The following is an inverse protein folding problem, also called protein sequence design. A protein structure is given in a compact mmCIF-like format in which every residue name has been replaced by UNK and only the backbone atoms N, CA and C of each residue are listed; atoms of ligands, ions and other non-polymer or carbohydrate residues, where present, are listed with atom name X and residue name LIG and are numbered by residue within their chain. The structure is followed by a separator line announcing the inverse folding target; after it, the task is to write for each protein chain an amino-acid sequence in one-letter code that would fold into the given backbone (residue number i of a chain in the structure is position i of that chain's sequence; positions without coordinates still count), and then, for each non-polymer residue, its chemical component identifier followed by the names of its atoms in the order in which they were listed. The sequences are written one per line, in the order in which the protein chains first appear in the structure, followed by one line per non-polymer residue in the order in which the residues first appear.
data_IF_527881157852
#
_entry.id   IF_527881157852
#
_cell.length_a   1.000
_cell.length_b   1.000
_cell.length_c   1.000
_cell.angle_alpha   90.00
_cell.angle_beta   90.00
_cell.angle_gamma   90.00
#
_symmetry.space_group_name_H-M   'P 1'
#
loop_
_entity.id
_entity.type
_entity.pdbx_description
1 polymer ?
#
# COMPACT_ATOMS: atom_id res chain seq x y z
N UNK A 1 4.39 17.08 -24.18
CA UNK A 1 4.95 18.28 -23.88
C UNK A 1 5.77 17.81 -22.80
N UNK A 2 7.35 18.48 -23.03
CA UNK A 2 8.45 17.57 -22.39
C UNK A 2 8.41 18.41 -20.81
N UNK A 3 8.31 17.59 -19.92
CA UNK A 3 8.55 17.97 -18.30
C UNK A 3 10.16 18.12 -17.96
N UNK A 4 10.56 18.81 -17.00
CA UNK A 4 11.52 19.04 -16.24
C UNK A 4 11.31 19.06 -14.98
N UNK A 5 12.16 18.73 -14.08
CA UNK A 5 12.12 18.91 -12.78
C UNK A 5 13.33 19.58 -12.39
N UNK A 6 13.03 20.29 -10.86
CA UNK A 6 14.04 21.43 -10.31
C UNK A 6 13.91 20.84 -9.13
N UNK A 7 14.69 20.09 -8.73
CA UNK A 7 14.84 20.14 -6.85
C UNK A 7 15.68 21.32 -6.05
N UNK A 8 15.31 21.56 -5.67
CA UNK A 8 15.43 23.18 -4.43
C UNK A 8 15.88 22.77 -3.08
N UNK A 9 16.56 23.27 -2.66
CA UNK A 9 17.14 23.18 -1.48
C UNK A 9 17.66 24.42 -0.82
N UNK A 10 17.95 24.74 0.10
CA UNK A 10 18.76 25.67 0.73
C UNK A 10 20.11 26.26 0.14
N UNK A 11 20.64 24.48 0.36
CA UNK A 11 22.50 24.98 -0.14
C UNK A 11 23.14 25.05 1.57
N UNK A 12 24.51 24.83 1.20
CA UNK A 12 25.36 24.60 2.35
C UNK A 12 26.57 25.25 1.54
N UNK A 13 27.30 25.91 2.48
CA UNK A 13 28.79 26.60 2.22
C UNK A 13 29.77 25.53 2.17
N UNK A 14 29.18 24.44 3.25
CA UNK A 14 29.97 22.98 2.77
C UNK A 14 29.16 22.05 1.79
N UNK A 15 30.51 21.98 0.76
CA UNK A 15 30.12 21.32 -0.44
C UNK A 15 29.11 19.86 0.06
N UNK A 16 30.04 18.82 1.40
CA UNK A 16 29.46 17.91 1.46
C UNK A 16 28.04 17.66 1.81
N UNK A 17 27.83 18.96 2.35
CA UNK A 17 26.31 19.47 2.78
C UNK A 17 25.86 19.14 1.33
N UNK A 18 25.68 19.29 0.35
CA UNK A 18 24.83 19.67 -0.97
C UNK A 18 24.79 18.13 -1.17
N UNK A 19 25.47 17.11 -1.38
CA UNK A 19 25.83 15.91 -2.10
C UNK A 19 24.29 15.16 -2.12
N UNK A 20 23.44 15.19 -1.27
CA UNK A 20 21.96 14.74 -0.52
C UNK A 20 21.49 15.42 -1.78
N UNK A 21 21.38 16.42 -2.22
CA UNK A 21 20.18 16.87 -3.00
C UNK A 21 20.72 16.17 -4.43
N UNK A 22 21.67 16.50 -4.79
CA UNK A 22 22.00 15.95 -6.14
C UNK A 22 21.93 14.21 -5.90
N UNK A 23 22.39 13.15 -5.38
CA UNK A 23 21.76 12.03 -4.72
C UNK A 23 20.41 11.58 -4.98
N UNK A 24 19.62 12.56 -4.43
CA UNK A 24 17.91 12.67 -4.74
C UNK A 24 17.93 12.96 -6.17
N UNK A 25 18.58 13.86 -6.65
CA UNK A 25 18.37 14.01 -8.51
C UNK A 25 18.67 12.73 -9.03
N UNK A 26 19.50 12.02 -8.61
CA UNK A 26 20.20 10.79 -9.48
C UNK A 26 19.30 9.87 -9.49
N UNK A 27 18.67 9.47 -8.22
CA UNK A 27 17.80 8.49 -7.95
C UNK A 27 16.32 8.89 -9.01
N UNK A 28 16.26 9.88 -9.10
CA UNK A 28 15.11 10.72 -9.63
C UNK A 28 15.26 10.31 -11.47
N UNK A 29 16.48 10.97 -11.46
CA UNK A 29 16.82 10.72 -13.11
C UNK A 29 16.73 9.07 -13.55
N UNK A 30 17.17 8.07 -12.35
CA UNK A 30 16.85 6.73 -12.55
C UNK A 30 16.11 5.77 -12.57
N UNK A 31 14.65 6.79 -12.01
CA UNK A 31 13.02 6.48 -12.63
C UNK A 31 13.22 6.45 -13.61
N UNK A 32 13.57 7.56 -14.72
CA UNK A 32 13.19 7.39 -16.07
C UNK A 32 11.55 8.43 -16.29
N UNK A 33 10.89 8.68 -15.30
CA UNK A 33 10.03 9.48 -15.74
C UNK A 33 9.70 10.59 -15.77
N UNK A 34 10.67 11.61 -16.11
CA UNK A 34 10.71 13.36 -16.81
C UNK A 34 11.51 13.60 -17.66
N UNK A 35 11.74 14.06 -18.42
CA UNK A 35 12.87 14.19 -19.44
C UNK A 35 14.32 14.84 -18.79
N UNK A 36 14.18 15.80 -17.54
CA UNK A 36 15.13 16.29 -16.85
C UNK A 36 15.24 16.08 -16.04
N UNK A 37 15.93 16.20 -15.00
CA UNK A 37 15.60 16.27 -13.39
C UNK A 37 16.93 16.91 -12.95
N UNK A 38 16.79 18.25 -12.37
CA UNK A 38 18.07 19.26 -11.95
C UNK A 38 18.00 19.08 -10.61
N UNK A 39 19.49 19.43 -9.87
CA UNK A 39 19.06 20.06 -8.38
C UNK A 39 19.45 21.68 -8.71
N UNK A 40 18.82 22.50 -7.72
CA UNK A 40 19.83 23.86 -7.69
C UNK A 40 19.48 24.58 -6.28
N UNK A 41 20.31 25.35 -6.10
CA UNK A 41 20.04 26.13 -4.36
C UNK A 41 19.51 27.41 -4.95
N UNK A 42 18.89 28.05 -3.41
CA UNK A 42 17.97 28.87 -3.03
C UNK A 42 19.28 29.81 -2.81
N UNK A 43 20.66 29.44 -2.19
CA UNK A 43 21.95 30.69 -1.93
C UNK A 43 22.78 29.25 -1.63
N UNK A 44 23.94 30.33 -1.08
CA UNK A 44 25.07 29.41 -0.66
C UNK A 44 25.88 28.02 -1.02
N UNK A 45 25.22 27.73 -2.27
CA UNK A 45 25.73 27.12 -3.38
C UNK A 45 25.18 26.58 -4.69
N UNK A 46 25.77 26.13 -5.55
CA UNK A 46 25.46 25.93 -7.16
C UNK A 46 25.60 25.26 -7.69
N UNK A 47 24.59 24.74 -8.38
CA UNK A 47 24.24 25.69 -9.51
C UNK A 47 23.18 26.21 -8.66
N UNK A 48 22.55 27.59 -8.94
CA UNK A 48 21.79 28.39 -8.70
C UNK A 48 20.35 28.22 -9.06
N UNK A 49 19.31 28.69 -8.88
CA UNK A 49 18.14 28.34 -9.42
C UNK A 49 17.50 29.04 -10.51
N UNK A 50 18.27 30.20 -11.03
CA UNK A 50 17.76 30.95 -12.15
C UNK A 50 19.05 30.44 -13.54
N UNK A 51 20.15 29.74 -12.82
CA UNK A 51 21.09 29.06 -13.71
C UNK A 51 20.30 27.84 -14.45
N UNK A 52 19.59 26.86 -13.19
CA UNK A 52 19.06 25.52 -13.61
C UNK A 52 18.11 25.37 -14.42
N UNK A 53 17.14 26.42 -14.31
CA UNK A 53 15.93 27.00 -15.17
C UNK A 53 16.21 27.34 -16.39
N UNK A 54 17.89 28.77 -16.81
CA UNK A 54 18.01 28.64 -17.94
C UNK A 54 18.24 27.02 -18.83
N UNK A 55 18.93 26.68 -17.80
CA UNK A 55 19.69 25.14 -18.61
C UNK A 55 18.25 23.79 -18.98
N UNK A 56 17.64 24.21 -18.16
CA UNK A 56 16.44 23.25 -18.38
C UNK A 56 15.93 23.58 -19.52
N UNK A 57 15.48 24.79 -19.58
CA UNK A 57 14.58 25.75 -20.80
C UNK A 57 15.23 25.53 -22.03
N UNK A 58 16.59 25.51 -22.27
CA UNK A 58 17.30 25.28 -23.25
C UNK A 58 17.69 23.64 -23.43
N UNK A 59 16.57 22.59 -23.06
CA UNK A 59 16.62 21.21 -23.35
C UNK A 59 15.14 21.43 -24.06
N UNK A 60 14.65 22.33 -24.07
CA UNK A 60 13.22 22.07 -25.05
C UNK A 60 12.72 21.73 -24.50
N UNK A 61 12.20 21.87 -22.98
CA UNK A 61 11.07 21.87 -22.08
C UNK A 61 10.13 22.29 -22.35
N UNK A 62 9.06 21.81 -22.25
CA UNK A 62 7.55 22.94 -22.34
C UNK A 62 6.89 23.46 -20.91
N UNK A 63 7.27 22.40 -19.70
CA UNK A 63 6.87 22.50 -18.44
C UNK A 63 8.18 22.10 -17.37
N UNK A 64 7.81 22.96 -16.49
CA UNK A 64 9.44 23.03 -15.46
C UNK A 64 8.14 22.74 -14.17
N UNK A 65 8.37 21.70 -13.27
CA UNK A 65 8.00 21.47 -11.91
C UNK A 65 9.02 21.47 -11.30
N UNK A 66 9.01 22.37 -9.96
CA UNK A 66 9.46 22.53 -8.77
C UNK A 66 9.19 21.85 -7.59
N UNK A 67 10.21 21.62 -6.77
CA UNK A 67 10.05 20.28 -5.96
C UNK A 67 10.99 21.25 -4.81
N UNK A 68 10.31 21.61 -3.48
CA UNK A 68 11.52 21.79 -2.44
C UNK A 68 12.01 20.36 -1.87
N UNK A 69 13.14 19.91 -1.36
CA UNK A 69 13.43 19.55 -0.47
C UNK A 69 13.67 19.71 0.56
N UNK A 70 12.45 20.23 1.65
CA UNK A 70 12.70 20.92 2.61
C UNK A 70 12.10 20.27 3.44
N UNK A 71 12.35 19.60 4.90
CA UNK A 71 11.95 19.14 5.80
C UNK A 71 10.81 19.81 6.76
N UNK A 72 11.04 21.15 6.94
CA UNK A 72 10.57 21.88 7.59
C UNK A 72 10.18 23.07 6.90
N UNK A 73 8.55 23.90 7.09
CA UNK A 73 9.18 24.76 5.97
C UNK A 73 8.86 26.14 7.01
N UNK A 74 9.74 26.88 6.19
CA UNK A 74 10.37 28.54 6.92
C UNK A 74 9.53 29.18 5.91
N UNK A 75 10.26 30.59 5.93
CA UNK A 75 9.66 31.93 5.38
C UNK A 75 10.00 31.65 3.79
N UNK A 76 10.87 30.96 3.32
CA UNK A 76 11.43 30.53 2.33
C UNK A 76 10.40 29.81 1.12
N UNK A 77 9.95 29.38 2.04
CA UNK A 77 8.97 28.46 1.22
C UNK A 77 7.19 29.11 0.59
N UNK A 78 7.07 30.37 1.40
CA UNK A 78 6.37 31.02 1.19
C UNK A 78 5.97 31.84 0.29
N UNK A 79 7.88 32.89 0.51
CA UNK A 79 7.76 34.33 -0.21
C UNK A 79 9.13 33.57 -1.25
N UNK A 80 10.32 33.54 -0.89
CA UNK A 80 11.50 33.69 -1.79
C UNK A 80 11.12 32.63 -2.81
N UNK A 81 10.99 31.51 -2.48
CA UNK A 81 10.71 30.57 -3.95
C UNK A 81 9.76 30.88 -4.56
N UNK A 82 8.47 31.57 -4.55
CA UNK A 82 7.04 31.64 -5.42
C UNK A 82 8.10 33.57 -5.94
N UNK A 83 8.43 34.40 -5.28
CA UNK A 83 9.13 35.25 -5.98
C UNK A 83 9.89 34.94 -7.29
N UNK A 84 10.97 34.08 -6.77
CA UNK A 84 11.70 33.91 -7.76
C UNK A 84 11.26 32.86 -8.97
N UNK A 85 10.34 32.04 -8.96
CA UNK A 85 9.12 31.59 -9.97
C UNK A 85 8.20 32.37 -10.59
N UNK A 86 8.01 33.72 -9.88
CA UNK A 86 7.63 35.10 -10.33
C UNK A 86 8.40 35.44 -11.84
N UNK A 87 9.33 35.70 -11.37
CA UNK A 87 10.40 36.16 -12.17
C UNK A 87 10.96 35.46 -13.58
N UNK A 88 10.93 34.24 -13.01
CA UNK A 88 11.38 32.95 -14.33
C UNK A 88 9.91 32.73 -15.25
N UNK A 89 9.39 33.03 -14.91
CA UNK A 89 7.88 32.80 -15.07
C UNK A 89 7.72 34.11 -16.57
N UNK A 90 7.81 35.13 -15.74
CA UNK A 90 7.83 36.57 -16.93
C UNK A 90 9.22 36.80 -17.99
N UNK A 91 10.32 35.71 -17.82
CA UNK A 91 11.13 35.33 -18.61
C UNK A 91 11.16 34.72 -19.76
N UNK A 92 10.59 33.36 -18.98
CA UNK A 92 10.09 32.26 -20.40
C UNK A 92 9.02 31.96 -20.25
N UNK A 93 8.11 32.80 -20.74
CA UNK A 93 6.33 32.82 -20.86
C UNK A 93 5.28 31.76 -21.38
N UNK A 94 6.65 30.80 -22.51
CA UNK A 94 6.59 29.84 -23.28
C UNK A 94 6.41 28.49 -22.39
N UNK A 95 7.33 28.55 -20.90
CA UNK A 95 7.21 27.25 -20.04
C UNK A 95 6.15 27.53 -18.77
N UNK A 96 5.30 26.44 -18.89
CA UNK A 96 4.80 26.18 -17.43
C UNK A 96 5.30 25.82 -16.64
N UNK A 97 5.20 26.88 -15.28
CA UNK A 97 6.02 26.57 -14.00
C UNK A 97 4.95 25.76 -13.10
N UNK A 98 4.87 24.76 -12.51
CA UNK A 98 4.02 24.13 -11.24
C UNK A 98 4.73 24.11 -10.12
N UNK A 99 4.36 24.53 -8.80
CA UNK A 99 5.38 24.77 -7.16
C UNK A 99 4.71 23.18 -6.82
N UNK A 100 5.62 22.23 -6.40
CA UNK A 100 4.69 21.58 -5.68
C UNK A 100 4.86 22.04 -3.78
N UNK A 101 4.31 21.00 -3.32
CA UNK A 101 4.29 21.33 -1.61
C UNK A 101 5.59 21.04 -1.33
N UNK A 102 6.61 21.25 -0.65
CA UNK A 102 7.85 20.83 0.28
C UNK A 102 7.79 19.54 0.77
N UNK A 103 8.47 18.69 0.56
CA UNK A 103 8.44 17.13 1.90
C UNK A 103 7.86 17.36 2.78
N UNK A 104 8.20 18.18 3.91
CA UNK A 104 7.63 18.31 4.99
C UNK A 104 7.47 17.39 5.92
N UNK A 105 6.94 17.36 7.18
CA UNK A 105 6.21 16.41 7.91
C UNK A 105 5.50 15.05 6.85
N UNK A 106 6.23 14.23 6.59
CA UNK A 106 5.29 13.27 5.56
C UNK A 106 5.72 11.94 6.48
N UNK A 107 4.24 10.93 6.26
CA UNK A 107 4.47 9.59 6.75
C UNK A 107 5.79 9.08 6.57
N UNK A 108 5.84 9.14 5.07
CA UNK A 108 7.05 8.41 4.78
C UNK A 108 8.65 8.46 5.66
N UNK A 109 8.80 9.98 5.61
CA UNK A 109 9.96 10.39 6.53
C UNK A 109 10.03 9.54 7.61
N UNK A 110 8.92 10.04 8.85
CA UNK A 110 9.15 9.16 9.91
C UNK A 110 9.52 7.36 9.10
N UNK A 111 8.84 6.65 8.74
CA UNK A 111 9.35 5.55 8.06
C UNK A 111 10.79 5.37 7.54
N UNK A 112 11.52 6.54 7.36
CA UNK A 112 12.55 5.97 6.91
C UNK A 112 13.19 6.10 8.04
N UNK A 113 13.08 7.26 9.29
CA UNK A 113 13.63 7.44 10.26
C UNK A 113 13.55 6.30 11.32
N UNK A 114 11.96 5.28 11.21
CA UNK A 114 12.40 4.26 11.89
C UNK A 114 13.10 3.23 11.26
N UNK A 115 13.79 2.92 10.11
CA UNK A 115 14.66 1.92 9.45
C UNK A 115 15.69 2.09 9.91
N UNK A 116 15.97 4.09 10.20
CA UNK A 116 17.73 4.28 11.08
C UNK A 116 17.57 3.95 12.08
N UNK A 117 16.54 3.47 13.22
CA UNK A 117 16.35 3.64 14.12
C UNK A 117 16.38 2.29 14.83
N UNK A 118 15.67 1.15 13.17
CA UNK A 118 15.72 0.18 13.51
C UNK A 118 16.92 -0.81 13.08
N UNK A 119 17.60 -0.19 12.18
CA UNK A 119 19.40 -0.62 12.13
C UNK A 119 19.93 -0.49 13.00
N UNK A 120 20.04 0.18 13.95
CA UNK A 120 20.65 0.93 14.86
C UNK A 120 20.31 -0.32 16.49
N UNK A 121 19.40 -0.79 16.27
CA UNK A 121 18.62 -1.51 17.26
C UNK A 121 19.20 -2.94 17.47
N UNK A 122 18.66 -2.89 15.95
CA UNK A 122 18.76 -4.79 15.73
C UNK A 122 20.01 -4.87 15.33
N UNK A 123 21.05 -4.24 14.65
CA UNK A 123 22.54 -4.27 14.88
C UNK A 123 23.34 -4.71 16.38
N UNK A 124 23.00 -3.96 17.53
CA UNK A 124 23.32 -3.78 18.62
C UNK A 124 22.73 -5.21 19.52
N UNK A 125 21.67 -5.45 19.10
CA UNK A 125 20.85 -7.11 20.14
C UNK A 125 21.09 -7.83 19.24
N UNK A 126 21.25 -8.32 17.80
CA UNK A 126 21.45 -9.64 17.16
C UNK A 126 22.77 -9.76 16.45
N UNK A 127 23.79 -8.71 16.09
CA UNK A 127 25.10 -9.35 15.95
C UNK A 127 24.74 -9.25 14.20
N UNK A 128 25.87 -9.60 12.93
CA UNK A 128 25.43 -10.38 11.88
C UNK A 128 25.22 -11.97 11.79
N UNK A 129 24.38 -12.05 11.89
CA UNK A 129 23.31 -13.18 12.10
C UNK A 129 23.66 -14.40 12.10
N UNK A 130 24.07 -15.53 12.60
CA UNK A 130 24.15 -16.72 12.31
C UNK A 130 22.88 -17.65 11.56
N UNK A 131 23.25 -18.59 10.38
CA UNK A 131 22.01 -18.32 9.79
C UNK A 131 20.88 -19.81 10.62
N UNK A 132 20.16 -19.71 10.83
CA UNK A 132 19.53 -20.42 11.62
C UNK A 132 18.36 -21.18 10.31
N UNK A 133 18.36 -22.51 10.20
CA UNK A 133 18.29 -23.41 9.87
C UNK A 133 17.02 -24.14 9.22
N UNK A 134 16.13 -24.06 10.77
CA UNK A 134 15.47 -24.59 11.49
C UNK A 134 13.81 -23.62 11.08
N UNK A 135 13.02 -24.06 10.25
CA UNK A 135 11.63 -23.60 9.65
C UNK A 135 10.87 -22.97 11.19
N UNK A 136 10.20 -23.20 12.27
CA UNK A 136 9.52 -23.08 13.12
C UNK A 136 10.64 -21.28 14.07
N UNK A 137 11.69 -21.70 14.06
CA UNK A 137 12.38 -20.82 14.66
C UNK A 137 12.59 -19.47 14.04
N UNK A 138 12.71 -19.85 12.50
CA UNK A 138 12.83 -18.10 12.14
C UNK A 138 11.48 -17.76 12.18
N UNK A 139 10.44 -18.73 12.31
CA UNK A 139 9.12 -17.47 12.45
C UNK A 139 8.61 -17.14 13.77
N UNK A 140 9.38 -17.79 14.46
CA UNK A 140 9.05 -17.29 15.92
C UNK A 140 9.82 -15.90 15.58
N UNK A 141 11.24 -16.54 15.97
CA UNK A 141 12.30 -14.95 15.66
C UNK A 141 11.55 -13.83 15.28
N UNK A 142 11.02 -14.13 13.80
CA UNK A 142 10.30 -13.13 12.98
C UNK A 142 9.27 -12.29 13.95
N UNK A 143 8.63 -13.27 14.13
CA UNK A 143 7.13 -12.54 15.52
C UNK A 143 7.86 -12.15 16.23
N UNK A 144 9.07 -12.38 17.13
CA UNK A 144 9.28 -11.56 18.30
C UNK A 144 10.13 -10.19 17.45
N UNK A 145 10.93 -10.19 16.67
CA UNK A 145 11.43 -8.93 15.66
C UNK A 145 9.75 -7.85 15.99
N UNK A 146 8.98 -8.50 15.09
CA UNK A 146 7.62 -7.56 14.56
C UNK A 146 7.30 -7.29 15.97
N UNK A 147 7.03 -7.79 17.28
CA UNK A 147 6.70 -7.26 18.45
C UNK A 147 7.36 -6.20 19.02
N UNK A 148 8.63 -6.09 19.06
CA UNK A 148 9.47 -4.96 19.02
C UNK A 148 9.42 -3.82 18.16
N UNK A 149 8.84 -3.82 16.78
CA UNK A 149 9.06 -3.41 15.75
C UNK A 149 7.88 -2.30 15.68
N UNK A 150 6.59 -2.69 16.22
CA UNK A 150 5.69 -1.99 16.43
C UNK A 150 4.45 -2.63 17.56
N UNK A 151 4.31 -1.60 17.89
CA UNK A 151 3.16 -1.60 19.24
C UNK A 151 1.64 -2.39 19.22
N UNK A 152 1.98 -3.76 19.17
CA UNK A 152 0.93 -4.51 19.31
C UNK A 152 -0.02 -4.69 20.42
N UNK A 153 0.74 -4.41 21.71
CA UNK A 153 -0.15 -4.26 22.96
C UNK A 153 -1.07 -3.78 23.32
N UNK A 154 -1.02 -2.71 22.53
CA UNK A 154 -2.58 -1.00 22.58
C UNK A 154 -3.51 -1.90 21.28
N UNK A 155 -3.49 -3.28 20.49
CA UNK A 155 -4.38 -3.40 19.45
C UNK A 155 -5.56 -4.59 20.65
N UNK A 156 -6.29 -4.87 19.82
CA UNK A 156 -7.30 -5.60 20.56
C UNK A 156 -6.41 -7.24 20.30
N UNK A 157 -6.40 -8.33 21.17
CA UNK A 157 -6.30 -9.48 21.56
C UNK A 157 -6.08 -10.06 20.13
N UNK A 158 -7.72 -10.37 19.30
CA UNK A 158 -7.83 -11.12 18.18
C UNK A 158 -7.06 -10.57 17.23
N UNK A 159 -6.66 -9.12 16.85
CA UNK A 159 -6.71 -8.61 15.75
C UNK A 159 -5.24 -8.62 15.74
N UNK A 160 -4.54 -9.06 16.90
CA UNK A 160 -2.89 -9.18 17.08
C UNK A 160 -2.29 -10.13 16.11
N UNK A 161 -2.91 -11.28 15.98
CA UNK A 161 -1.99 -12.54 15.86
C UNK A 161 -2.10 -12.18 13.63
N UNK A 162 -3.38 -11.64 13.97
CA UNK A 162 -3.42 -10.95 12.22
C UNK A 162 -2.98 -10.05 11.22
N UNK A 163 -2.86 -9.14 12.71
CA UNK A 163 -1.95 -8.05 12.06
C UNK A 163 -0.13 -8.67 11.74
N UNK A 164 -0.17 -9.54 13.07
CA UNK A 164 1.36 -9.99 13.13
C UNK A 164 1.78 -10.73 11.99
N UNK A 165 0.60 -11.67 11.63
CA UNK A 165 0.60 -12.53 10.04
C UNK A 165 0.93 -11.50 9.09
N UNK A 166 0.27 -10.76 8.22
CA UNK A 166 -0.04 -9.42 7.80
C UNK A 166 1.45 -9.01 7.70
N UNK A 167 1.95 -8.32 8.79
CA UNK A 167 3.25 -7.91 8.65
C UNK A 167 4.53 -8.64 8.47
N UNK A 168 4.49 -10.15 8.91
CA UNK A 168 5.32 -11.11 8.90
C UNK A 168 5.29 -11.51 6.48
N UNK A 169 3.86 -11.24 6.49
CA UNK A 169 3.64 -11.85 5.35
C UNK A 169 4.27 -10.93 3.47
N UNK A 170 4.53 -9.72 4.18
CA UNK A 170 5.02 -8.10 3.59
C UNK A 170 6.19 -7.55 3.66
N UNK A 171 7.10 -7.93 4.82
CA UNK A 171 7.87 -6.95 5.82
C UNK A 171 7.80 -6.17 5.83
N UNK A 172 6.17 -5.72 6.31
CA UNK A 172 5.56 -3.82 5.76
C UNK A 172 5.08 -3.28 7.24
N UNK A 173 5.80 -2.86 8.24
CA UNK A 173 5.37 -2.92 9.74
C UNK A 173 4.00 -1.65 9.55
N UNK A 174 3.61 -1.05 8.35
CA UNK A 174 2.58 -0.11 7.97
C UNK A 174 1.19 -1.05 8.34
N UNK A 175 1.19 -1.87 8.15
CA UNK A 175 0.06 -2.74 8.20
C UNK A 175 -0.68 -2.84 9.93
N UNK A 176 0.76 -2.44 10.91
CA UNK A 176 -0.04 -2.18 12.18
C UNK A 176 -1.14 -0.86 12.18
N UNK A 177 -0.75 -0.15 11.41
CA UNK A 177 -1.59 0.80 11.49
C UNK A 177 -2.88 1.47 10.80
N UNK A 178 -2.77 0.31 9.15
CA UNK A 178 -3.04 0.72 8.18
C UNK A 178 -4.75 -0.24 8.00
N UNK A 179 -4.43 -1.26 8.87
CA UNK A 179 -5.55 -2.13 8.91
C UNK A 179 -7.13 -2.16 9.47
N UNK A 180 -7.94 -2.40 9.01
CA UNK A 180 -9.12 -1.30 9.96
C UNK A 180 -9.83 -2.74 9.76
N UNK A 181 -10.42 -3.05 11.02
CA UNK A 181 -11.24 -4.37 11.62
C UNK A 181 -12.54 -3.73 11.72
N UNK A 182 -13.75 -4.05 11.29
CA UNK A 182 -14.99 -4.38 11.64
C UNK A 182 -15.42 -5.04 13.03
N UNK A 183 -15.77 -4.35 14.12
CA UNK A 183 -15.26 -4.60 15.62
C UNK A 183 -16.08 -5.66 15.80
N UNK A 184 -16.67 -6.40 14.95
CA UNK A 184 -17.04 -8.19 15.01
C UNK A 184 -16.70 -8.76 14.06
N UNK A 185 -15.85 -8.55 13.34
CA UNK A 185 -14.98 -9.59 11.90
C UNK A 185 -14.03 -10.47 12.28
N UNK A 186 -13.73 -10.64 13.10
CA UNK A 186 -12.55 -11.74 13.45
C UNK A 186 -13.54 -12.46 14.76
N UNK A 187 -14.24 -12.17 15.33
CA UNK A 187 -15.21 -13.67 16.02
C UNK A 187 -16.07 -13.84 15.03
N UNK A 188 -16.87 -13.26 13.96
CA UNK A 188 -17.42 -13.54 12.87
C UNK A 188 -17.06 -14.63 11.81
N UNK A 189 -15.60 -14.60 11.69
CA UNK A 189 -14.53 -15.08 10.62
C UNK A 189 -14.40 -16.57 12.12
N UNK A 190 -14.34 -16.62 12.46
CA UNK A 190 -13.87 -17.45 13.48
C UNK A 190 -15.04 -18.62 13.60
N UNK A 191 -16.49 -18.07 13.47
CA UNK A 191 -17.60 -18.93 13.63
C UNK A 191 -17.73 -19.40 12.55
N UNK A 192 -17.69 -18.53 11.56
CA UNK A 192 -17.92 -18.82 9.83
C UNK A 192 -17.02 -20.01 9.11
N UNK A 193 -15.45 -20.55 9.99
CA UNK A 193 -14.55 -21.38 9.67
C UNK A 193 -15.49 -22.45 10.52
N UNK A 194 -15.50 -22.24 11.73
CA UNK A 194 -15.77 -23.65 12.60
C UNK A 194 -17.38 -24.17 12.24
N UNK A 195 -18.22 -23.42 11.83
CA UNK A 195 -19.34 -23.48 11.08
C UNK A 195 -19.40 -23.87 9.48
N UNK A 196 -18.12 -24.69 9.03
CA UNK A 196 -18.05 -25.48 7.85
C UNK A 196 -18.10 -24.04 6.39
N UNK A 197 -18.64 -23.31 6.75
CA UNK A 197 -18.82 -22.13 5.73
C UNK A 197 -18.09 -21.79 4.24
N UNK A 198 -18.62 -21.33 3.76
CA UNK A 198 -17.63 -21.53 2.54
C UNK A 198 -16.97 -19.98 2.13
N UNK A 199 -15.82 -20.27 1.48
CA UNK A 199 -14.54 -19.02 1.60
C UNK A 199 -14.33 -18.79 0.02
N UNK A 200 -14.66 -17.80 -0.79
CA UNK A 200 -14.84 -17.50 -1.98
C UNK A 200 -13.92 -16.51 -1.71
N UNK A 201 -13.30 -16.56 -3.28
CA UNK A 201 -11.67 -15.65 -3.50
C UNK A 201 -11.87 -15.23 -4.93
N UNK A 202 -11.42 -13.75 -4.79
CA UNK A 202 -11.87 -12.83 -6.23
C UNK A 202 -10.31 -14.05 -7.24
N UNK A 203 -9.29 -14.44 -6.92
CA UNK A 203 -8.41 -14.79 -7.80
C UNK A 203 -8.10 -16.05 -7.36
N UNK A 204 -7.38 -16.71 -8.20
CA UNK A 204 -6.78 -18.41 -7.60
C UNK A 204 -5.29 -18.52 -6.89
N UNK A 205 -4.28 -17.40 -7.09
CA UNK A 205 -3.25 -16.79 -6.24
C UNK A 205 -3.92 -16.98 -4.62
N UNK A 206 -5.21 -16.00 -4.22
CA UNK A 206 -5.81 -16.31 -3.11
C UNK A 206 -5.76 -17.62 -2.25
N UNK A 207 -6.85 -18.55 -3.01
CA UNK A 207 -7.35 -19.71 -2.97
C UNK A 207 -6.09 -20.92 -2.79
N UNK A 208 -5.37 -20.74 -3.93
CA UNK A 208 -3.96 -21.41 -3.35
C UNK A 208 -2.97 -21.08 -1.99
N UNK A 209 -3.37 -20.29 -1.80
CA UNK A 209 -2.35 -19.88 -0.53
C UNK A 209 -3.78 -19.87 0.89
N UNK A 210 -4.55 -20.39 0.92
CA UNK A 210 -5.27 -20.82 1.68
C UNK A 210 -5.28 -22.07 2.52
N UNK A 211 -5.12 -22.47 3.98
CA UNK A 211 -4.72 -23.73 4.47
C UNK A 211 -6.14 -24.34 3.93
N UNK A 212 -5.96 -25.27 3.49
CA UNK A 212 -7.00 -26.38 2.59
C UNK A 212 -7.51 -27.40 3.96
N UNK A 213 -6.69 -28.00 4.62
CA UNK A 213 -7.05 -29.59 5.20
C UNK A 213 -7.92 -28.34 6.64
N UNK A 214 -7.96 -27.71 7.37
CA UNK A 214 -8.45 -26.90 8.25
C UNK A 214 -9.76 -27.13 7.79
N UNK A 215 -9.54 -25.74 6.46
CA UNK A 215 -11.54 -25.76 6.39
C UNK A 215 -12.51 -27.10 6.02
N UNK A 216 -11.46 -27.98 5.07
CA UNK A 216 -12.18 -29.10 4.83
C UNK A 216 -12.56 -30.35 5.81
N UNK A 217 -11.94 -29.49 7.04
CA UNK A 217 -12.29 -30.40 8.74
C UNK A 217 -13.78 -30.09 9.02
N UNK A 218 -13.11 -28.87 8.93
CA UNK A 218 -14.63 -28.05 9.20
C UNK A 218 -16.30 -28.20 8.49
N UNK A 219 -16.27 -28.49 7.14
CA UNK A 219 -16.42 -29.23 6.30
C UNK A 219 -17.11 -27.52 5.06
N UNK A 220 -16.50 -26.69 5.21
CA UNK A 220 -16.16 -26.05 4.34
C UNK A 220 -15.32 -25.99 3.18
N UNK A 221 -15.60 -25.28 2.32
CA UNK A 221 -15.18 -25.49 0.82
C UNK A 221 -14.19 -23.82 0.44
N UNK A 222 -12.78 -24.23 -0.50
CA UNK A 222 -12.59 -23.04 -1.01
C UNK A 222 -12.79 -22.19 -2.47
N UNK A 223 -13.35 -21.68 -2.96
CA UNK A 223 -13.99 -21.93 -4.40
C UNK A 223 -13.42 -20.71 -5.15
N UNK A 224 -12.54 -20.47 -6.44
CA UNK A 224 -12.59 -19.04 -6.71
C UNK A 224 -13.24 -19.88 -8.63
N UNK A 225 -14.22 -19.00 -9.17
CA UNK A 225 -14.23 -18.95 -10.61
C UNK A 225 -13.77 -18.23 -11.38
N UNK A 226 -12.64 -17.31 -11.36
CA UNK A 226 -12.02 -16.32 -12.14
C UNK A 226 -11.56 -17.02 -13.06
N UNK A 227 -11.31 -18.54 -13.41
CA UNK A 227 -11.13 -18.89 -14.23
C UNK A 227 -11.96 -19.92 -15.45
N UNK A 228 -13.26 -19.96 -14.91
CA UNK A 228 -14.05 -21.26 -14.96
C UNK A 228 -14.22 -20.66 -16.39
N UNK A 229 -14.76 -21.45 -17.75
CA UNK A 229 -14.93 -21.35 -19.01
C UNK A 229 -16.00 -20.33 -19.06
N UNK A 230 -16.85 -20.24 -18.13
CA UNK A 230 -17.94 -19.56 -18.06
C UNK A 230 -18.20 -18.17 -17.90
N UNK A 231 -16.94 -17.81 -16.57
CA UNK A 231 -16.76 -16.75 -16.56
C UNK A 231 -15.91 -16.04 -17.55
N UNK A 232 -15.09 -16.76 -18.19
CA UNK A 232 -14.33 -16.23 -19.25
C UNK A 232 -14.94 -15.75 -20.28
N UNK A 233 -16.33 -16.48 -20.53
CA UNK A 233 -16.94 -16.55 -21.82
C UNK A 233 -17.63 -15.45 -21.61
N UNK A 234 -18.55 -15.39 -20.75
CA UNK A 234 -19.43 -14.12 -20.21
C UNK A 234 -18.96 -12.90 -19.76
N UNK A 235 -17.83 -12.98 -19.15
CA UNK A 235 -16.80 -11.23 -19.59
C UNK A 235 -16.50 -11.23 -20.57
N UNK A 236 -16.04 -11.89 -21.64
CA UNK A 236 -16.08 -11.37 -23.15
C UNK A 236 -17.43 -10.68 -23.60
N UNK A 237 -18.69 -11.25 -23.34
CA UNK A 237 -19.48 -11.44 -24.05
C UNK A 237 -20.03 -9.75 -23.73
N UNK A 238 -20.11 -9.63 -22.28
CA UNK A 238 -20.62 -8.27 -21.56
C UNK A 238 -19.43 -7.43 -21.69
N UNK A 239 -18.50 -7.39 -22.33
CA UNK A 239 -17.37 -6.32 -22.11
C UNK A 239 -16.75 -6.20 -20.68
N UNK A 240 -16.91 -6.91 -19.77
CA UNK A 240 -16.60 -7.03 -18.45
C UNK A 240 -15.74 -7.53 -17.49
N UNK A 241 -14.85 -7.03 -16.90
CA UNK A 241 -13.45 -7.45 -15.86
C UNK A 241 -14.18 -9.28 -15.54
N UNK A 242 -13.30 -10.13 -15.98
CA UNK A 242 -13.28 -11.57 -15.28
C UNK A 242 -13.96 -11.30 -13.87
N UNK A 243 -12.90 -10.73 -13.09
CA UNK A 243 -13.35 -10.38 -11.66
C UNK A 243 -14.94 -9.86 -11.58
N UNK A 244 -15.25 -9.21 -12.33
CA UNK A 244 -16.72 -8.69 -11.99
C UNK A 244 -17.42 -9.83 -11.83
N UNK A 245 -17.74 -10.58 -12.95
CA UNK A 245 -18.34 -11.22 -13.50
C UNK A 245 -18.12 -13.06 -13.05
N UNK A 246 -16.54 -12.91 -12.10
CA UNK A 246 -16.70 -14.13 -11.17
C UNK A 246 -17.65 -13.74 -9.97
N UNK A 247 -17.57 -12.82 -9.30
CA UNK A 247 -18.49 -12.27 -7.97
C UNK A 247 -19.79 -12.61 -8.51
N UNK A 248 -20.52 -12.36 -9.50
CA UNK A 248 -21.46 -12.66 -10.09
C UNK A 248 -22.29 -13.91 -10.20
N UNK A 249 -21.00 -15.06 -10.77
CA UNK A 249 -21.42 -16.11 -10.43
C UNK A 249 -21.14 -17.23 -9.60
N UNK A 250 -20.75 -16.23 -8.44
CA UNK A 250 -20.13 -17.12 -6.99
C UNK A 250 -21.10 -16.43 -6.23
N UNK A 251 -22.39 -16.27 -6.31
CA UNK A 251 -23.56 -15.46 -5.46
C UNK A 251 -23.94 -16.83 -4.46
N UNK A 252 -24.49 -17.51 -4.99
CA UNK A 252 -24.48 -18.69 -4.42
C UNK A 252 -23.73 -19.64 -3.41
N UNK A 253 -22.24 -19.52 -3.70
CA UNK A 253 -21.47 -20.24 -2.48
C UNK A 253 -21.12 -19.20 -1.52
N UNK A 254 -21.05 -17.93 -2.21
CA UNK A 254 -21.16 -16.86 -1.11
C UNK A 254 -21.71 -16.21 0.14
N UNK A 255 -23.22 -17.54 -0.08
CA UNK A 255 -24.39 -16.70 1.04
C UNK A 255 -23.81 -17.45 2.28
N UNK A 256 -23.72 -16.77 3.18
CA UNK A 256 -23.75 -16.66 4.64
C UNK A 256 -22.34 -17.40 4.74
N UNK A 257 -21.09 -17.10 3.63
CA UNK A 257 -20.03 -17.33 3.66
C UNK A 257 -18.64 -16.12 4.10
N UNK A 258 -17.56 -16.59 3.67
CA UNK A 258 -16.82 -15.38 3.60
C UNK A 258 -16.10 -15.14 2.54
N UNK A 259 -15.93 -13.86 1.71
CA UNK A 259 -15.64 -13.31 0.69
C UNK A 259 -14.63 -13.00 0.92
N UNK A 260 -13.31 -13.47 0.26
CA UNK A 260 -11.68 -13.26 0.18
C UNK A 260 -11.56 -12.21 -0.93
N UNK A 261 -11.32 -10.99 -1.34
CA UNK A 261 -10.80 -9.59 -2.55
C UNK A 261 -9.38 -9.80 -1.80
N UNK A 262 -8.56 -10.21 -2.45
CA UNK A 262 -7.08 -10.04 -2.44
C UNK A 262 -6.48 -9.03 -3.57
N UNK A 263 -6.76 -9.25 -4.75
CA UNK A 263 -6.33 -8.35 -5.97
C UNK A 263 -7.12 -7.55 -6.81
N UNK A 264 -8.59 -7.64 -6.76
CA UNK A 264 -9.44 -7.06 -7.98
C UNK A 264 -9.90 -5.54 -7.02
N UNK A 265 -9.78 -4.69 -7.68
CA UNK A 265 -10.63 -3.46 -6.81
C UNK A 265 -12.15 -3.67 -6.93
N UNK A 266 -11.98 -4.27 -8.95
CA UNK A 266 -13.16 -4.32 -9.27
C UNK A 266 -14.28 -5.11 -9.07
N UNK A 267 -13.66 -6.32 -8.26
CA UNK A 267 -14.17 -7.30 -7.48
C UNK A 267 -15.14 -6.78 -6.55
N UNK A 268 -13.92 -5.65 -5.81
CA UNK A 268 -14.43 -5.41 -4.35
C UNK A 268 -16.21 -4.13 -4.68
N UNK A 269 -15.88 -3.55 -5.80
CA UNK A 269 -17.07 -2.59 -6.05
C UNK A 269 -18.02 -3.44 -6.79
N UNK A 270 -18.18 -4.18 -7.34
CA UNK A 270 -18.97 -5.35 -8.11
C UNK A 270 -19.97 -6.15 -6.35
N UNK A 271 -18.98 -6.44 -5.63
CA UNK A 271 -19.49 -7.42 -4.17
C UNK A 271 -20.79 -6.13 -3.42
N UNK A 272 -19.71 -4.66 -3.51
CA UNK A 272 -20.57 -3.88 -2.64
C UNK A 272 -21.62 -3.74 -3.38
N UNK A 273 -21.59 -3.55 -4.50
CA UNK A 273 -22.83 -2.99 -5.04
C UNK A 273 -23.91 -4.30 -5.44
N UNK A 274 -23.90 -5.69 -5.58
CA UNK A 274 -24.71 -6.54 -5.13
C UNK A 274 -25.46 -6.39 -3.59
N UNK A 275 -24.31 -6.09 -2.41
CA UNK A 275 -24.88 -6.24 -1.14
C UNK A 275 -25.91 -5.01 -1.20
N UNK A 276 -25.32 -3.76 -1.85
CA UNK A 276 -26.03 -2.59 -1.61
C UNK A 276 -27.78 -3.17 -2.26
N UNK A 277 -27.99 -3.76 -3.22
CA UNK A 277 -28.69 -4.66 -3.82
C UNK A 277 -30.10 -5.31 -3.47
N UNK A 278 -29.08 -6.01 -2.51
CA UNK A 278 -29.73 -7.33 -1.77
C UNK A 278 -29.46 -8.74 -2.10
N UNK A 279 -28.83 -8.72 -3.41
CA UNK A 279 -28.31 -9.79 -4.35
C UNK A 279 -27.44 -10.75 -3.89
N UNK A 280 -26.29 -10.03 -3.54
CA UNK A 280 -24.95 -10.52 -2.28
C UNK A 280 -25.39 -10.65 -0.68
N UNK A 281 -24.90 -11.80 0.06
CA UNK A 281 -25.14 -12.32 1.12
C UNK A 281 -24.06 -12.76 1.99
N UNK A 282 -22.83 -12.26 2.01
CA UNK A 282 -21.62 -12.45 2.31
C UNK A 282 -21.44 -12.30 4.20
N UNK A 283 -21.44 -12.92 5.23
CA UNK A 283 -21.34 -13.03 6.20
C UNK A 283 -20.03 -12.29 6.53
N UNK A 284 -18.81 -12.27 5.76
CA UNK A 284 -17.79 -11.62 5.99
C UNK A 284 -17.36 -11.36 5.03
N UNK A 285 -16.23 -10.10 5.03
CA UNK A 285 -15.77 -9.72 3.52
C UNK A 285 -14.17 -9.16 3.71
N UNK A 286 -13.19 -10.31 3.48
CA UNK A 286 -11.68 -9.57 3.65
C UNK A 286 -11.54 -8.73 2.19
N UNK A 287 -11.47 -7.32 2.22
CA UNK A 287 -11.54 -6.65 1.26
C UNK A 287 -9.82 -5.94 1.46
N UNK A 288 -9.17 -6.42 0.67
CA UNK A 288 -7.99 -5.72 0.66
C UNK A 288 -7.18 -5.88 -0.59
N UNK A 289 -8.06 -5.51 -1.63
CA UNK A 289 -7.10 -5.46 -2.99
C UNK A 289 -6.22 -4.24 -2.70
N UNK A 290 -5.05 -4.79 -3.63
CA UNK A 290 -4.09 -3.97 -3.69
C UNK A 290 -4.20 -2.97 -5.46
N UNK A 291 -3.94 -1.75 -5.06
CA UNK A 291 -3.77 -1.65 -6.79
C UNK A 291 -3.65 0.41 -7.00
N UNK A 292 -3.32 0.85 -7.88
CA UNK A 292 -3.16 2.51 -8.28
C UNK A 292 -4.49 3.20 -8.34
N UNK A 293 -5.65 2.35 -9.40
CA UNK A 293 -6.65 2.90 -9.34
C UNK A 293 -7.64 1.75 -8.80
N UNK A 294 -8.69 2.67 -8.19
CA UNK A 294 -9.82 2.08 -7.49
C UNK A 294 -9.97 1.39 -6.36
N UNK A 295 -8.65 0.83 -6.02
CA UNK A 295 -8.36 0.36 -4.58
C UNK A 295 -8.56 0.88 -3.57
N UNK A 296 -8.28 2.52 -3.02
CA UNK A 296 -8.54 2.81 -2.03
C UNK A 296 -9.90 3.17 -1.90
N UNK A 297 -10.42 3.59 -3.06
CA UNK A 297 -11.99 4.15 -3.56
C UNK A 297 -12.66 2.62 -3.01
N UNK A 298 -12.43 1.31 -3.45
CA UNK A 298 -13.25 0.42 -2.99
C UNK A 298 -13.24 -0.48 -1.79
N UNK A 299 -11.95 0.10 -1.15
CA UNK A 299 -12.17 -0.21 0.55
C UNK A 299 -12.56 0.93 0.91
N UNK A 300 -12.78 2.27 0.62
CA UNK A 300 -13.96 3.28 1.52
C UNK A 300 -15.36 2.39 1.37
N UNK A 301 -15.24 2.35 0.38
CA UNK A 301 -17.04 1.85 0.33
C UNK A 301 -17.42 0.57 0.79
N UNK A 302 -16.06 -0.10 0.99
CA UNK A 302 -17.01 -1.49 1.95
C UNK A 302 -17.00 -1.39 3.04
N UNK A 303 -16.21 -0.28 3.71
CA UNK A 303 -16.67 0.17 5.30
C UNK A 303 -18.22 0.77 5.52
N UNK A 304 -18.64 1.67 4.18
CA UNK A 304 -20.03 2.06 4.57
C UNK A 304 -21.18 0.68 4.04
N UNK A 305 -20.69 -0.64 4.40
CA UNK A 305 -21.74 -1.57 4.22
C UNK A 305 -21.68 -2.16 5.79
N UNK A 306 -22.92 -2.54 5.75
CA UNK A 306 -23.16 -2.84 7.22
C UNK A 306 -22.59 -4.80 7.37
N UNK A 307 -21.96 -5.01 6.14
CA UNK A 307 -21.38 -6.63 6.39
C UNK A 307 -20.32 -6.77 7.51
N UNK A 308 -19.90 -7.25 8.41
CA UNK A 308 -18.55 -7.29 8.75
C UNK A 308 -17.49 -7.60 7.88
N UNK A 309 -16.37 -6.58 7.79
CA UNK A 309 -15.01 -6.38 7.44
C UNK A 309 -13.74 -6.81 7.68
N UNK A 310 -12.86 -6.86 6.57
CA UNK A 310 -11.38 -6.63 6.97
C UNK A 310 -10.82 -6.13 5.79
N UNK A 311 -10.52 -4.64 6.17
CA UNK A 311 -9.56 -3.76 5.04
C UNK A 311 -8.54 -2.83 5.17
N UNK A 312 -7.97 -2.29 4.75
CA UNK A 312 -6.86 -0.78 5.09
C UNK A 312 -7.31 0.45 4.14
N UNK A 313 -6.43 1.34 4.65
CA UNK A 313 -6.37 2.63 4.04
C UNK A 313 -6.18 2.84 2.97
N UNK A 314 -4.92 2.64 2.40
CA UNK A 314 -3.98 2.88 1.27
C UNK A 314 -4.47 1.97 0.32
N UNK A 315 -2.94 2.41 -0.66
CA UNK A 315 -3.39 1.49 -1.73
C UNK A 315 -2.59 0.17 -1.99
N UNK A 316 -2.10 -0.42 -0.84
CA UNK A 316 -1.48 -1.34 -0.30
C UNK A 316 -2.75 -2.82 0.00
N UNK A 317 -2.15 -4.05 -0.24
CA UNK A 317 -2.70 -5.12 0.21
C UNK A 317 -2.62 -6.04 -1.18
N UNK A 318 -3.14 -6.94 -1.29
CA UNK A 318 -2.21 -8.12 -2.51
C UNK A 318 -3.35 -9.34 -2.10
N UNK A 319 -2.75 -10.59 -2.46
CA UNK A 319 -2.89 -12.22 -2.17
C UNK A 319 -2.32 -12.24 -1.20
N UNK A 320 -1.22 -12.37 -1.01
CA UNK A 320 -0.17 -12.42 0.14
C UNK A 320 -0.42 -12.03 1.08
N UNK A 321 -1.30 -10.54 1.43
CA UNK A 321 -2.03 -10.00 3.08
C UNK A 321 -3.11 -10.89 3.36
N UNK A 322 -4.05 -10.79 1.95
CA UNK A 322 -5.53 -11.90 2.15
C UNK A 322 -5.23 -12.68 2.61
N UNK A 323 -4.25 -13.49 1.89
CA UNK A 323 -4.36 -15.20 2.61
C UNK A 323 -3.30 -14.93 4.17
N UNK A 324 -2.76 -14.28 4.33
CA UNK A 324 -2.21 -14.31 6.10
C UNK A 324 -3.30 -13.83 6.79
N UNK A 325 -4.25 -13.13 6.71
CA UNK A 325 -5.39 -12.84 7.13
C UNK A 325 -6.64 -13.70 7.33
N UNK A 326 -6.85 -14.54 6.71
CA UNK A 326 -7.75 -15.58 6.63
C UNK A 326 -6.74 -17.00 7.20
N UNK A 327 -5.70 -17.27 7.00
CA UNK A 327 -4.94 -18.11 7.34
C UNK A 327 -4.64 -18.15 9.02
N UNK A 328 -4.44 -16.66 9.79
CA UNK A 328 -4.05 -16.27 10.89
C UNK A 328 -5.82 -16.83 11.84
N UNK A 329 -6.66 -16.16 11.40
CA UNK A 329 -8.39 -16.24 11.57
C UNK A 329 -8.52 -18.24 11.15
N UNK A 330 -8.15 -18.64 10.88
CA UNK A 330 -7.79 -20.41 10.60
C UNK A 330 -7.35 -20.96 11.71
N UNK A 331 -6.23 -20.19 11.80
CA UNK A 331 -5.46 -20.52 13.12
C UNK A 331 -6.40 -20.34 14.57
N UNK A 332 -6.56 -19.30 14.52
CA UNK A 332 -7.60 -18.78 15.73
C UNK A 332 -8.88 -19.75 15.65
N UNK A 333 -9.47 -20.20 14.87
CA UNK A 333 -10.62 -21.07 14.73
C UNK A 333 -10.27 -22.50 15.26
N UNK A 334 -8.94 -23.14 15.04
CA UNK A 334 -8.14 -24.50 15.53
C UNK A 334 -7.80 -24.26 16.87
N UNK A 335 -7.61 -22.86 17.39
CA UNK A 335 -6.95 -22.94 18.67
C UNK A 335 -8.14 -22.94 19.68
N UNK A 336 -9.01 -22.25 19.61
CA UNK A 336 -10.64 -22.37 21.03
C UNK A 336 -11.18 -23.49 20.32
N UNK A 337 -10.46 -25.06 20.72
CA UNK A 337 -11.25 -26.25 20.30
C UNK A 337 -10.33 -26.40 22.03
#
# INVERSE_FOLDING_TARGET
MKTGVILISHGSKISSGNDGLFQVADMLRAMRRWDTVEAAFLQLAKPDFPEVVAKTVQCGVGRIVVVPLLLFKGNHVYKDIPEMLEAEKKKYPHVEFIYSNNIGADERIALIAADRIHEVLVEREYGVGQRVEQPQAIVDESFDIIENLVDLKSVPELHRPIIRRAIHATGDTEYAYNLIFHPSAVETGIRLIRGGKNIVTDVNMVKAGISKDPIEKFGGKIICKISDPSVVDEAKRLGKTRAIVSIQQSLPEMKDGIMVIGNAPTALFELIDLIKKGLAHPALVIGIPVGFVGAVEAKSALKDTAVPYITNTNRKGGSAVAVSIINAMINLAKEAQ
#
